data_IF_676156995498
#
_entry.id   IF_676156995498
#
_cell.length_a   1.000
_cell.length_b   1.000
_cell.length_c   1.000
_cell.angle_alpha   90.00
_cell.angle_beta   90.00
_cell.angle_gamma   90.00
#
_symmetry.space_group_name_H-M   'P 1'
#
loop_
_entity.id
_entity.type
_entity.pdbx_description
1 polymer ?
#
# COMPACT_ATOMS: atom_id res chain seq x y z
N UNK A 1 -38.88 31.66 -82.84
CA UNK A 1 -38.07 30.75 -82.89
C UNK A 1 -37.55 31.49 -81.11
N UNK A 2 -37.44 32.75 -80.96
CA UNK A 2 -36.99 32.92 -79.25
C UNK A 2 -37.89 32.35 -78.50
N UNK A 3 -38.98 32.19 -78.28
CA UNK A 3 -39.86 31.84 -77.61
C UNK A 3 -39.39 29.91 -76.84
N UNK A 4 -38.53 29.22 -78.19
CA UNK A 4 -38.45 28.18 -77.62
C UNK A 4 -36.97 28.29 -76.72
N UNK A 5 -36.08 29.06 -77.06
CA UNK A 5 -34.64 29.71 -76.19
C UNK A 5 -34.81 29.50 -75.00
N UNK A 6 -35.71 30.66 -74.88
CA UNK A 6 -35.93 31.44 -73.06
C UNK A 6 -36.57 29.81 -72.58
N UNK A 7 -37.80 29.53 -72.67
CA UNK A 7 -38.03 27.92 -72.31
C UNK A 7 -36.49 27.25 -71.75
N UNK A 8 -35.74 26.34 -72.50
CA UNK A 8 -34.54 25.94 -72.34
C UNK A 8 -33.53 26.84 -71.16
N UNK A 9 -33.46 27.59 -71.58
CA UNK A 9 -32.48 28.72 -70.46
C UNK A 9 -33.11 28.52 -69.11
N UNK A 10 -34.28 29.06 -69.02
CA UNK A 10 -34.86 28.74 -68.20
C UNK A 10 -34.92 27.24 -67.25
N UNK A 11 -35.23 26.54 -67.58
CA UNK A 11 -35.54 25.11 -67.54
C UNK A 11 -33.79 24.51 -66.87
N UNK A 12 -33.15 25.07 -67.86
CA UNK A 12 -31.84 25.00 -67.61
C UNK A 12 -31.25 25.67 -65.86
N UNK A 13 -31.72 26.93 -65.96
CA UNK A 13 -31.67 27.19 -64.46
C UNK A 13 -32.09 26.92 -63.65
N UNK A 14 -33.31 26.45 -63.75
CA UNK A 14 -34.06 25.98 -63.01
C UNK A 14 -33.20 24.42 -62.27
N UNK A 15 -33.30 23.87 -63.25
CA UNK A 15 -32.03 21.95 -63.10
C UNK A 15 -30.70 22.46 -62.17
N UNK A 16 -30.29 23.50 -62.89
CA UNK A 16 -28.85 23.93 -61.86
C UNK A 16 -29.13 24.53 -60.98
N UNK A 17 -30.59 25.37 -60.11
CA UNK A 17 -30.65 26.06 -59.08
C UNK A 17 -30.95 24.10 -57.92
N UNK A 18 -31.64 23.24 -58.76
CA UNK A 18 -32.25 22.20 -58.16
C UNK A 18 -30.80 21.22 -57.59
N UNK A 19 -30.03 21.30 -58.57
CA UNK A 19 -28.62 20.39 -57.90
C UNK A 19 -27.79 21.35 -57.75
N UNK A 20 -27.82 22.56 -56.93
CA UNK A 20 -27.10 22.68 -56.24
C UNK A 20 -27.58 22.88 -54.48
N UNK A 21 -28.96 22.93 -54.67
CA UNK A 21 -29.40 22.88 -53.35
C UNK A 21 -29.45 21.22 -52.82
N UNK A 22 -29.44 20.06 -53.85
CA UNK A 22 -29.38 18.91 -53.54
C UNK A 22 -27.80 18.52 -53.01
N UNK A 23 -26.91 19.11 -53.39
CA UNK A 23 -25.73 18.87 -53.49
C UNK A 23 -25.36 19.61 -51.72
N UNK A 24 -25.67 20.81 -51.55
CA UNK A 24 -25.44 21.84 -50.64
C UNK A 24 -26.47 20.58 -48.90
N UNK A 25 -27.50 20.22 -49.75
CA UNK A 25 -28.20 19.09 -48.62
C UNK A 25 -27.20 17.76 -48.18
N UNK A 26 -26.90 17.57 -49.08
CA UNK A 26 -25.85 16.04 -49.16
C UNK A 26 -24.43 16.58 -48.45
N UNK A 27 -23.50 17.66 -48.66
CA UNK A 27 -22.76 18.29 -47.92
C UNK A 27 -23.07 18.32 -46.40
N UNK A 28 -24.34 19.12 -46.24
CA UNK A 28 -24.73 19.48 -44.81
C UNK A 28 -25.23 18.14 -43.86
N UNK A 29 -25.46 17.16 -44.44
CA UNK A 29 -25.62 16.05 -43.51
C UNK A 29 -24.62 15.04 -44.03
N UNK A 30 -23.69 15.10 -44.66
CA UNK A 30 -22.19 14.51 -44.36
C UNK A 30 -21.44 15.49 -43.18
N UNK A 31 -21.58 16.73 -43.08
CA UNK A 31 -21.00 17.38 -41.76
C UNK A 31 -21.88 17.40 -40.69
N UNK A 32 -23.24 17.45 -40.58
CA UNK A 32 -24.02 16.49 -39.56
C UNK A 32 -23.17 15.03 -39.17
N UNK A 33 -23.13 14.08 -39.77
CA UNK A 33 -22.69 13.05 -39.51
C UNK A 33 -21.23 13.13 -39.09
N UNK A 34 -20.37 13.88 -40.13
CA UNK A 34 -18.98 13.74 -39.10
C UNK A 34 -19.02 14.47 -37.92
N UNK A 35 -20.18 15.34 -37.37
CA UNK A 35 -19.74 15.96 -35.86
C UNK A 35 -20.68 14.84 -34.96
N UNK A 36 -21.72 14.34 -35.60
CA UNK A 36 -22.76 13.43 -34.43
C UNK A 36 -21.45 12.41 -33.86
N UNK A 37 -20.22 12.00 -35.28
CA UNK A 37 -19.05 11.24 -34.82
C UNK A 37 -18.27 11.45 -34.25
N UNK A 38 -17.71 12.85 -33.91
CA UNK A 38 -16.95 13.79 -32.83
C UNK A 38 -17.79 13.84 -32.04
N UNK A 39 -18.50 14.15 -31.64
CA UNK A 39 -19.40 13.90 -30.46
C UNK A 39 -19.43 12.81 -29.10
N UNK A 40 -19.75 11.76 -30.33
CA UNK A 40 -19.63 10.07 -29.63
C UNK A 40 -18.07 9.94 -29.11
N UNK A 41 -16.89 10.52 -30.14
CA UNK A 41 -15.48 10.01 -30.21
C UNK A 41 -15.16 11.09 -28.43
N UNK A 42 -15.47 11.82 -28.44
CA UNK A 42 -14.89 12.67 -27.10
C UNK A 42 -15.99 12.41 -26.09
N UNK A 43 -16.94 11.60 -26.00
CA UNK A 43 -17.54 10.81 -24.64
C UNK A 43 -16.26 9.89 -24.51
N UNK A 44 -16.41 9.15 -25.25
CA UNK A 44 -15.55 7.97 -25.24
C UNK A 44 -13.94 7.88 -24.89
N UNK A 45 -13.86 9.19 -25.15
CA UNK A 45 -12.09 9.58 -24.26
C UNK A 45 -12.35 10.15 -23.21
N UNK A 46 -13.58 10.79 -23.20
CA UNK A 46 -13.75 11.05 -21.40
C UNK A 46 -13.57 9.92 -20.62
N UNK A 47 -14.50 9.16 -20.96
CA UNK A 47 -14.65 7.92 -20.17
C UNK A 47 -13.29 7.06 -19.82
N UNK A 48 -12.66 6.97 -21.07
CA UNK A 48 -11.57 6.63 -21.14
C UNK A 48 -10.15 7.24 -20.24
N UNK A 49 -10.51 8.11 -20.38
CA UNK A 49 -9.58 8.77 -19.28
C UNK A 49 -9.82 8.92 -17.91
N UNK A 50 -11.24 9.17 -17.57
CA UNK A 50 -11.96 8.84 -16.30
C UNK A 50 -11.14 7.34 -15.80
N UNK A 51 -11.31 6.24 -17.03
CA UNK A 51 -11.07 5.01 -16.17
C UNK A 51 -9.54 4.92 -15.71
N UNK A 52 -8.88 5.30 -16.40
CA UNK A 52 -7.47 5.66 -16.88
C UNK A 52 -6.74 6.11 -15.10
N UNK A 53 -7.44 7.73 -15.20
CA UNK A 53 -7.45 8.15 -13.65
C UNK A 53 -7.67 7.32 -12.13
N UNK A 54 -8.73 6.69 -12.38
CA UNK A 54 -9.24 5.63 -11.57
C UNK A 54 -8.75 4.70 -11.27
N UNK A 55 -7.66 4.30 -11.81
CA UNK A 55 -7.12 2.76 -11.88
C UNK A 55 -5.66 3.33 -11.33
N UNK A 56 -5.43 4.47 -11.82
CA UNK A 56 -4.17 5.57 -11.33
C UNK A 56 -4.03 5.78 -9.70
N UNK A 57 -5.23 6.17 -9.55
CA UNK A 57 -5.57 6.82 -8.22
C UNK A 57 -5.57 5.15 -7.21
N UNK A 58 -6.27 4.29 -7.56
CA UNK A 58 -6.39 2.97 -6.81
C UNK A 58 -4.74 2.23 -6.96
N UNK A 59 -3.97 2.21 -7.59
CA UNK A 59 -2.64 2.28 -7.71
C UNK A 59 -1.77 2.67 -6.72
N UNK A 60 -2.18 4.28 -6.82
CA UNK A 60 -1.53 5.21 -5.80
C UNK A 60 -1.78 4.78 -4.39
N UNK A 61 -3.10 5.10 -4.05
CA UNK A 61 -3.69 4.57 -2.55
C UNK A 61 -3.15 2.75 -2.26
N UNK A 62 -2.99 1.76 -3.14
CA UNK A 62 -2.83 0.70 -2.59
C UNK A 62 -0.93 0.97 -2.68
N UNK A 63 -0.62 1.59 -2.91
CA UNK A 63 0.95 1.92 -2.97
C UNK A 63 1.42 2.34 -1.23
N UNK A 64 0.80 3.81 -1.22
CA UNK A 64 0.64 4.43 0.13
C UNK A 64 0.43 3.66 1.32
N UNK A 65 -0.85 2.91 0.88
CA UNK A 65 -1.10 1.95 2.21
C UNK A 65 -0.10 0.50 2.16
N UNK A 66 0.77 -0.10 1.45
CA UNK A 66 1.76 -0.90 1.51
C UNK A 66 3.11 -0.01 2.23
N UNK A 67 3.58 1.02 1.67
CA UNK A 67 4.24 1.82 2.41
C UNK A 67 4.12 2.08 3.84
N UNK A 68 2.69 2.38 4.18
CA UNK A 68 2.58 2.68 5.69
C UNK A 68 2.63 1.05 6.07
N UNK A 69 2.15 0.03 5.97
CA UNK A 69 2.39 -1.14 6.35
C UNK A 69 4.03 -1.24 6.75
N UNK A 70 4.51 -1.25 5.95
CA UNK A 70 5.80 -1.30 6.10
C UNK A 70 6.58 -0.94 6.93
N UNK A 71 6.73 0.63 7.01
CA UNK A 71 7.13 2.03 8.33
C UNK A 71 6.84 1.61 9.02
N UNK A 72 5.05 1.06 9.67
CA UNK A 72 4.72 -0.08 11.01
C UNK A 72 6.09 -1.04 11.11
N UNK A 73 5.69 -1.78 10.54
CA UNK A 73 6.49 -3.22 10.49
C UNK A 73 7.77 -2.42 10.51
N UNK A 74 8.73 -1.87 10.38
CA UNK A 74 10.33 -1.56 10.68
C UNK A 74 10.14 -0.99 11.99
N UNK A 75 9.42 0.48 12.40
CA UNK A 75 9.39 1.08 13.59
C UNK A 75 9.19 -0.16 14.77
N UNK A 76 8.54 -1.25 14.74
CA UNK A 76 8.26 -1.90 15.61
C UNK A 76 9.71 -3.36 15.74
N UNK A 77 10.46 -3.77 14.74
CA UNK A 77 11.62 -4.03 14.38
C UNK A 77 12.67 -2.98 15.29
N UNK A 78 12.77 -2.30 14.66
CA UNK A 78 13.29 -1.12 15.53
C UNK A 78 13.22 -0.90 17.15
N UNK A 79 11.96 -0.87 17.39
CA UNK A 79 11.63 -0.95 19.11
C UNK A 79 11.93 -1.89 19.48
N UNK A 80 11.64 -3.58 19.03
CA UNK A 80 12.21 -4.52 19.40
C UNK A 80 13.74 -4.75 19.71
N UNK A 81 14.79 -4.55 18.91
CA UNK A 81 16.40 -4.27 19.23
C UNK A 81 16.80 -3.28 19.66
N UNK A 82 15.99 -2.36 19.96
CA UNK A 82 16.33 -1.17 20.83
C UNK A 82 15.95 -1.24 22.01
N UNK A 83 14.72 -2.60 22.24
CA UNK A 83 14.37 -2.61 24.25
C UNK A 83 15.16 -4.31 23.98
N UNK A 84 16.09 -5.01 23.43
CA UNK A 84 16.91 -5.89 23.71
C UNK A 84 18.27 -5.57 23.89
N UNK A 85 18.54 -4.64 23.40
CA UNK A 85 20.16 -3.59 23.78
C UNK A 85 19.90 -2.91 25.31
N UNK A 86 19.11 -2.48 25.30
CA UNK A 86 18.87 -1.74 26.74
C UNK A 86 18.63 -3.32 27.69
N UNK A 87 18.09 -4.20 27.81
CA UNK A 87 18.29 -5.30 28.75
C UNK A 87 19.61 -6.01 29.12
N UNK A 88 20.42 -5.99 27.94
CA UNK A 88 21.96 -6.12 28.14
C UNK A 88 22.62 -5.32 28.47
N UNK A 89 22.43 -3.93 28.34
CA UNK A 89 23.53 -2.96 29.44
C UNK A 89 22.86 -3.23 30.79
N UNK A 90 21.96 -3.66 31.24
CA UNK A 90 21.19 -3.84 32.34
C UNK A 90 21.97 -4.70 33.03
N UNK A 91 22.00 -6.30 32.59
CA UNK A 91 22.30 -7.21 32.85
C UNK A 91 24.07 -7.12 33.18
N UNK A 92 24.82 -6.47 32.68
CA UNK A 92 26.42 -5.91 32.65
C UNK A 92 26.48 -4.94 33.77
N UNK A 93 25.92 -4.34 34.60
CA UNK A 93 26.00 -3.35 35.86
C UNK A 93 25.54 -3.69 36.78
N UNK A 94 25.11 -5.26 37.00
CA UNK A 94 24.38 -5.62 38.14
C UNK A 94 25.35 -6.89 38.88
N UNK A 95 26.74 -7.07 38.77
CA UNK A 95 27.97 -7.99 39.26
C UNK A 95 28.23 -6.88 40.21
N UNK A 96 27.69 -5.70 40.62
CA UNK A 96 28.31 -5.35 42.16
C UNK A 96 27.30 -4.85 43.07
N UNK A 97 27.59 -5.75 43.91
CA UNK A 97 27.15 -5.86 45.50
C UNK A 97 25.71 -6.92 45.95
N UNK A 98 26.23 -7.69 46.20
CA UNK A 98 25.63 -8.38 47.78
C UNK A 98 24.53 -8.42 48.53
N UNK A 99 23.61 -9.23 48.62
CA UNK A 99 22.77 -9.85 49.52
C UNK A 99 21.36 -9.11 50.03
N UNK A 100 20.58 -9.68 50.19
CA UNK A 100 19.66 -10.13 51.22
C UNK A 100 18.30 -9.56 51.67
N UNK A 101 17.65 -10.66 50.93
CA UNK A 101 16.08 -10.99 52.01
C UNK A 101 14.81 -10.60 51.45
N UNK A 102 14.18 -12.29 51.07
CA UNK A 102 12.67 -12.05 50.93
C UNK A 102 11.57 -10.73 51.01
N UNK A 103 10.61 -10.87 50.36
CA UNK A 103 9.48 -10.86 50.83
C UNK A 103 8.43 -11.33 49.45
N UNK A 104 7.59 -12.15 49.48
CA UNK A 104 6.77 -12.70 48.90
C UNK A 104 5.32 -12.13 48.73
N UNK A 105 4.75 -12.39 47.07
CA UNK A 105 3.81 -12.60 46.55
C UNK A 105 2.99 -11.71 46.08
N UNK A 106 1.46 -11.71 45.29
CA UNK A 106 1.66 -12.23 44.03
C UNK A 106 1.34 -11.11 43.22
N UNK A 107 1.54 -11.17 41.85
CA UNK A 107 0.58 -10.52 40.84
C UNK A 107 0.58 -11.32 39.26
N UNK A 108 -0.83 -11.84 39.75
CA UNK A 108 -1.10 -12.86 38.54
C UNK A 108 -0.66 -11.49 36.69
N UNK A 109 0.03 -12.00 36.26
CA UNK A 109 -0.03 -11.62 34.60
C UNK A 109 0.58 -12.44 33.84
N UNK A 110 -0.27 -13.22 32.84
CA UNK A 110 0.03 -14.72 31.64
C UNK A 110 0.39 -13.66 30.56
N UNK A 111 1.72 -12.65 30.53
CA UNK A 111 2.12 -12.47 29.62
C UNK A 111 3.95 -12.79 29.82
N UNK A 112 4.21 -13.09 31.22
CA UNK A 112 5.41 -13.35 31.54
C UNK A 112 5.66 -15.09 31.52
N UNK A 113 5.02 -15.69 30.93
CA UNK A 113 5.48 -17.44 30.71
C UNK A 113 5.63 -17.71 29.36
N UNK A 114 5.22 -17.08 28.63
CA UNK A 114 5.77 -17.08 27.33
C UNK A 114 7.03 -17.04 26.77
N UNK A 115 7.15 -15.68 27.36
CA UNK A 115 9.33 -15.59 27.29
C UNK A 115 9.71 -16.12 28.07
N UNK A 116 9.55 -16.49 29.27
CA UNK A 116 10.28 -18.07 30.02
C UNK A 116 10.31 -18.70 29.40
N UNK A 117 9.39 -19.25 28.67
CA UNK A 117 9.85 -20.59 27.92
C UNK A 117 10.16 -20.40 26.64
N UNK A 118 10.22 -19.64 25.80
CA UNK A 118 11.03 -19.25 24.69
C UNK A 118 12.57 -19.14 24.85
N UNK A 119 12.79 -18.41 26.04
CA UNK A 119 14.16 -18.26 26.65
C UNK A 119 15.27 -19.43 27.06
N UNK A 120 14.05 -20.56 27.50
CA UNK A 120 14.34 -21.56 28.22
C UNK A 120 14.89 -22.77 27.09
N UNK A 121 13.99 -22.32 26.41
CA UNK A 121 14.40 -23.54 24.67
C UNK A 121 15.47 -22.64 23.50
N UNK A 122 15.44 -21.80 23.81
CA UNK A 122 16.64 -20.60 23.36
C UNK A 122 18.25 -21.15 23.70
N UNK A 123 18.34 -21.14 25.54
CA UNK A 123 19.64 -21.15 25.87
C UNK A 123 19.63 -22.64 26.14
N UNK A 124 18.72 -23.84 25.58
CA UNK A 124 19.21 -25.32 25.02
C UNK A 124 19.58 -25.65 23.73
N UNK A 125 19.06 -24.08 22.81
CA UNK A 125 19.74 -24.53 21.52
C UNK A 125 20.92 -23.77 21.15
N UNK A 126 21.67 -22.91 22.57
CA UNK A 126 23.04 -22.47 21.71
C UNK A 126 23.71 -23.48 21.90
N UNK A 127 24.49 -23.86 20.65
CA UNK A 127 25.12 -24.35 20.04
C UNK A 127 26.29 -23.88 20.87
N UNK A 128 27.35 -24.79 21.92
CA UNK A 128 28.55 -24.64 22.37
C UNK A 128 29.61 -24.55 21.49
N UNK A 129 30.08 -23.29 20.50
CA UNK A 129 31.01 -22.89 19.30
C UNK A 129 32.34 -23.07 20.47
N UNK A 130 32.65 -24.14 20.87
CA UNK A 130 34.69 -24.41 20.94
C UNK A 130 34.62 -25.61 20.77
N UNK A 131 35.10 -26.11 19.59
CA UNK A 131 35.69 -27.30 19.66
C UNK A 131 37.50 -26.73 20.04
N UNK A 132 37.59 -27.79 21.41
CA UNK A 132 38.40 -27.80 21.96
C UNK A 132 39.15 -29.06 20.71
N UNK A 133 40.45 -28.21 20.46
CA UNK A 133 41.48 -29.23 19.66
C UNK A 133 42.16 -30.20 20.05
N UNK A 134 41.51 -31.10 18.96
CA UNK A 134 42.72 -32.56 19.12
C UNK A 134 43.14 -33.10 17.62
N UNK A 135 44.37 -33.09 17.58
CA UNK A 135 44.97 -32.83 16.26
C UNK A 135 44.88 -34.20 15.33
N UNK A 136 44.58 -34.40 14.51
CA UNK A 136 44.69 -35.36 12.77
C UNK A 136 44.98 -36.78 13.57
N UNK A 137 44.06 -37.40 12.97
CA UNK A 137 44.28 -39.01 12.30
C UNK A 137 43.24 -39.00 11.20
N UNK A 138 44.24 -39.01 10.08
CA UNK A 138 43.59 -39.07 8.84
C UNK A 138 42.88 -40.67 8.79
N UNK A 139 41.21 -40.42 8.90
CA UNK A 139 40.69 -41.86 8.39
C UNK A 139 39.55 -41.34 7.69
N UNK A 140 39.12 -41.84 6.78
CA UNK A 140 37.97 -41.64 5.79
C UNK A 140 36.41 -41.25 6.46
N UNK A 141 36.40 -41.96 7.72
CA UNK A 141 35.48 -41.70 8.57
C UNK A 141 35.14 -40.53 9.75
N UNK A 142 35.98 -40.17 9.37
CA UNK A 142 36.08 -38.50 10.07
C UNK A 142 35.92 -37.25 9.17
N UNK A 143 35.71 -37.72 7.91
CA UNK A 143 35.40 -36.51 6.76
C UNK A 143 33.34 -36.87 7.05
N UNK A 144 33.43 -37.67 7.07
CA UNK A 144 31.61 -37.92 6.89
C UNK A 144 31.00 -37.39 8.61
N UNK A 145 31.99 -37.69 9.19
CA UNK A 145 31.51 -37.11 10.99
C UNK A 145 31.73 -35.93 11.20
N UNK A 146 32.76 -34.87 10.10
CA UNK A 146 32.86 -33.66 9.88
C UNK A 146 31.80 -33.12 8.79
N UNK A 147 30.96 -33.91 7.80
CA UNK A 147 30.17 -33.44 7.36
C UNK A 147 28.67 -33.24 8.01
N UNK A 148 28.40 -33.95 8.87
CA UNK A 148 27.25 -34.50 9.64
C UNK A 148 27.29 -33.48 10.91
N UNK A 149 28.57 -32.68 11.42
CA UNK A 149 28.76 -31.90 12.09
C UNK A 149 28.19 -30.67 11.43
N UNK A 150 28.65 -30.55 10.74
CA UNK A 150 28.37 -29.10 9.57
C UNK A 150 26.86 -28.81 9.25
N UNK A 151 26.59 -30.31 8.50
CA UNK A 151 24.95 -30.14 7.82
C UNK A 151 24.29 -29.97 9.69
N UNK A 152 24.64 -30.45 10.42
CA UNK A 152 23.71 -29.89 12.10
C UNK A 152 24.02 -28.65 12.40
N UNK A 153 25.37 -28.12 12.25
CA UNK A 153 25.55 -26.78 13.05
C UNK A 153 24.48 -25.58 11.81
N UNK A 154 24.42 -26.03 10.55
CA UNK A 154 23.33 -25.31 9.45
C UNK A 154 22.19 -25.47 9.66
N UNK A 155 21.50 -26.56 10.21
CA UNK A 155 20.61 -26.64 10.30
C UNK A 155 19.85 -26.30 11.86
N UNK A 156 20.70 -26.15 12.66
CA UNK A 156 20.43 -25.61 13.96
C UNK A 156 20.10 -24.18 13.54
N UNK A 157 21.41 -23.88 13.26
CA UNK A 157 21.37 -22.40 12.41
C UNK A 157 19.97 -21.81 11.95
N UNK A 158 19.44 -22.56 10.97
CA UNK A 158 18.28 -22.50 10.11
C UNK A 158 17.25 -22.07 10.97
N UNK A 159 16.85 -23.71 12.07
CA UNK A 159 15.75 -23.60 12.94
C UNK A 159 16.18 -22.51 13.87
N UNK A 160 16.89 -22.01 14.66
CA UNK A 160 17.35 -20.78 15.44
C UNK A 160 17.00 -19.23 14.75
N UNK A 161 17.10 -19.05 13.43
CA UNK A 161 17.01 -17.89 12.88
C UNK A 161 15.30 -18.27 11.93
N UNK A 162 14.51 -18.82 11.91
CA UNK A 162 13.36 -19.02 11.78
C UNK A 162 12.59 -19.02 13.00
N UNK A 163 12.76 -19.27 14.12
CA UNK A 163 12.12 -19.25 15.20
C UNK A 163 11.83 -17.72 15.90
N UNK A 164 13.37 -17.01 15.64
CA UNK A 164 13.47 -15.58 15.75
C UNK A 164 12.53 -14.93 14.67
N UNK A 165 12.25 -15.45 13.36
CA UNK A 165 11.43 -14.91 12.65
C UNK A 165 10.00 -14.83 13.20
N UNK A 166 9.69 -16.18 13.11
CA UNK A 166 8.31 -16.03 13.76
C UNK A 166 7.67 -15.30 14.79
N UNK A 167 8.81 -15.27 16.08
CA UNK A 167 8.41 -14.97 17.29
C UNK A 167 7.87 -13.15 16.83
N UNK A 168 9.44 -12.50 15.77
CA UNK A 168 9.33 -11.42 15.50
C UNK A 168 8.13 -10.90 14.57
N UNK A 169 7.67 -11.60 14.00
CA UNK A 169 6.59 -11.89 12.94
C UNK A 169 5.17 -12.00 14.16
N UNK A 170 5.09 -12.40 15.46
CA UNK A 170 3.97 -13.23 16.09
C UNK A 170 3.85 -11.35 16.96
N UNK A 171 5.07 -11.17 17.71
CA UNK A 171 5.34 -9.79 18.18
C UNK A 171 3.94 -8.84 17.36
N UNK A 172 4.80 -8.57 16.26
CA UNK A 172 4.30 -7.60 15.51
C UNK A 172 3.03 -7.83 14.93
N UNK A 173 2.18 -8.97 14.90
CA UNK A 173 0.69 -9.00 14.45
C UNK A 173 -0.02 -8.76 15.78
N UNK A 174 0.44 -9.30 16.86
CA UNK A 174 -0.40 -9.47 18.03
C UNK A 174 -0.22 -7.80 18.79
N UNK A 175 1.17 -7.14 18.95
CA UNK A 175 1.24 -6.26 19.51
C UNK A 175 0.83 -4.81 18.58
N UNK A 176 0.85 -5.14 17.05
CA UNK A 176 0.81 -3.89 16.78
C UNK A 176 -1.17 -3.65 16.45
N UNK A 177 -1.58 -4.92 16.15
CA UNK A 177 -3.43 -4.60 16.54
C UNK A 177 -4.04 -4.24 17.42
N UNK A 178 -3.24 -4.25 18.68
CA UNK A 178 -3.88 -3.67 19.93
C UNK A 178 -4.23 -2.39 20.27
N UNK A 179 -3.51 -1.36 19.39
CA UNK A 179 -3.12 -0.12 19.37
C UNK A 179 -4.46 0.52 18.52
N UNK A 180 -4.75 1.68 18.99
CA UNK A 180 -5.93 2.67 18.27
C UNK A 180 -5.19 2.77 16.99
N UNK A 181 -5.95 2.43 16.02
CA UNK A 181 -5.48 3.64 14.69
C UNK A 181 -5.00 5.05 14.69
N UNK A 182 -5.42 5.49 15.73
CA UNK A 182 -4.84 6.82 15.79
C UNK A 182 -3.60 7.08 16.10
N UNK A 183 -2.93 6.15 16.85
CA UNK A 183 -1.76 5.97 18.01
C UNK A 183 -0.57 5.14 16.83
N UNK A 184 -1.33 4.12 15.72
CA UNK A 184 -0.53 3.38 14.61
C UNK A 184 0.31 4.35 13.57
N UNK A 185 -0.83 4.96 12.85
CA UNK A 185 -0.79 5.68 12.14
C UNK A 185 -0.06 7.34 12.10
N UNK A 186 0.93 7.77 11.43
CA UNK A 186 2.20 8.67 11.10
C UNK A 186 0.81 9.09 10.12
N UNK A 187 -0.22 10.46 10.28
CA UNK A 187 -0.89 11.00 9.26
C UNK A 187 -0.07 12.06 8.35
N UNK A 188 1.11 12.54 9.02
CA UNK A 188 2.21 13.00 8.38
C UNK A 188 2.90 12.60 7.11
N UNK A 189 3.43 11.58 7.67
CA UNK A 189 3.82 10.15 6.77
C UNK A 189 3.16 9.84 5.48
N UNK A 190 1.98 9.66 6.10
CA UNK A 190 0.72 8.92 4.96
C UNK A 190 0.47 10.01 3.92
N UNK A 191 0.32 11.86 4.28
CA UNK A 191 0.19 12.13 3.83
C UNK A 191 1.57 12.70 2.27
N UNK A 192 2.28 12.47 3.28
CA UNK A 192 3.79 12.53 2.41
C UNK A 192 3.90 11.18 1.22
N UNK A 193 3.41 10.40 1.35
CA UNK A 193 3.12 8.70 0.93
C UNK A 193 2.18 8.98 -0.04
N UNK A 194 0.61 9.66 -0.04
CA UNK A 194 -0.08 9.60 -0.80
C UNK A 194 0.09 10.82 -1.77
N UNK A 195 1.18 11.67 -1.49
CA UNK A 195 1.43 12.57 -2.45
C UNK A 195 2.50 12.53 -3.52
N UNK A 196 3.21 11.36 -2.74
CA UNK A 196 4.45 11.20 -3.82
C UNK A 196 3.86 9.70 -4.72
N UNK A 197 3.12 9.03 -3.92
CA UNK A 197 2.53 7.80 -5.01
C UNK A 197 1.26 8.63 -5.96
N UNK A 198 0.56 9.57 -5.55
CA UNK A 198 -0.14 10.18 -6.61
C UNK A 198 0.59 10.75 -8.01
N UNK A 199 1.68 11.47 -7.51
CA UNK A 199 3.01 12.39 -8.64
C UNK A 199 3.78 10.75 -9.10
N UNK A 200 3.97 9.67 -8.80
CA UNK A 200 4.47 8.74 -9.66
C UNK A 200 3.33 8.27 -10.02
N UNK A 201 2.28 8.23 -10.01
CA UNK A 201 1.62 7.81 -10.96
C UNK A 201 0.14 8.28 -12.07
N UNK A 202 1.10 9.83 -12.27
CA UNK A 202 0.97 10.93 -12.82
C UNK A 202 -0.65 11.70 -12.42
N UNK A 203 -0.88 11.60 -11.40
CA UNK A 203 -2.00 12.46 -10.61
C UNK A 203 -1.14 13.90 -9.91
N UNK A 204 -1.67 14.84 -10.43
CA UNK A 204 -1.22 15.92 -9.90
C UNK A 204 -2.12 17.36 -9.99
N UNK A 205 -2.89 16.63 -9.30
CA UNK A 205 -4.13 17.47 -8.98
C UNK A 205 -4.33 17.44 -7.54
N UNK A 206 -4.62 18.93 -7.11
CA UNK A 206 -5.29 18.63 -5.16
C UNK A 206 -6.30 17.53 -5.22
N UNK A 207 -6.02 16.74 -3.55
CA UNK A 207 -7.07 16.27 -3.38
C UNK A 207 -6.92 16.05 -1.64
N UNK A 208 -7.88 15.77 -1.25
CA UNK A 208 -8.02 15.65 0.41
C UNK A 208 -8.53 14.04 0.57
N UNK A 209 -8.17 14.06 1.88
CA UNK A 209 -8.23 12.55 2.22
C UNK A 209 -8.71 12.69 3.65
N UNK A 210 -9.18 11.33 4.70
CA UNK A 210 -9.66 11.24 5.50
C UNK A 210 -9.32 9.90 5.90
N UNK A 211 -9.27 9.52 7.80
CA UNK A 211 -9.26 8.15 7.99
C UNK A 211 -10.38 7.93 8.54
N UNK A 212 -10.51 6.65 8.33
CA UNK A 212 -11.90 6.06 9.28
C UNK A 212 -11.25 4.52 9.77
N UNK A 213 -12.10 4.31 11.01
CA UNK A 213 -12.03 2.53 10.98
C UNK A 213 -13.04 2.08 10.16
N UNK A 214 -13.46 1.03 9.73
CA UNK A 214 -14.03 0.11 8.94
C UNK A 214 -15.71 0.37 9.49
N UNK A 215 -16.13 0.38 10.75
CA UNK A 215 -17.54 1.21 10.58
C UNK A 215 -17.64 2.41 10.62
N UNK A 216 -16.63 3.13 9.88
CA UNK A 216 -16.81 5.02 9.26
C UNK A 216 -16.64 5.46 10.38
N UNK A 217 -16.11 5.13 11.76
CA UNK A 217 -15.61 6.18 12.75
C UNK A 217 -15.07 7.25 12.14
N UNK A 218 -14.77 8.62 11.70
CA UNK A 218 -13.67 9.51 11.90
C UNK A 218 -12.74 9.43 12.61
N UNK A 219 -11.31 8.92 12.10
CA UNK A 219 -9.85 9.18 13.07
C UNK A 219 -9.43 10.27 12.51
N UNK A 220 -9.39 10.80 10.99
CA UNK A 220 -8.57 12.00 10.87
C UNK A 220 -8.60 12.66 9.86
N UNK A 221 -8.77 13.79 9.61
CA UNK A 221 -9.27 14.59 8.32
C UNK A 221 -8.27 15.59 8.02
N UNK A 222 -7.65 15.64 6.56
CA UNK A 222 -6.69 16.74 6.60
C UNK A 222 -7.03 17.68 6.87
N UNK A 223 -6.10 19.11 7.45
CA UNK A 223 -6.60 20.42 7.54
C UNK A 223 -7.27 21.30 6.93
N UNK A 224 -6.76 20.86 5.75
CA UNK A 224 -7.40 21.65 4.28
C UNK A 224 -8.42 21.56 3.69
N UNK A 225 -9.68 20.22 4.52
CA UNK A 225 -10.73 19.34 3.33
C UNK A 225 -11.60 20.48 3.37
N UNK A 226 -11.90 20.18 2.06
CA UNK A 226 -13.71 20.57 1.08
C UNK A 226 -14.22 19.37 1.08
N UNK A 227 -15.55 19.31 1.54
CA UNK A 227 -16.35 18.60 0.60
C UNK A 227 -16.92 18.24 -0.46
N UNK A 228 -16.55 19.43 -2.00
CA UNK A 228 -16.59 19.49 -2.94
C UNK A 228 -15.84 18.28 -3.75
N UNK A 229 -16.60 17.22 -4.23
CA UNK A 229 -15.89 16.00 -5.14
C UNK A 229 -16.04 15.01 -4.27
N UNK A 230 -16.79 14.63 -3.22
CA UNK A 230 -16.93 13.34 -2.42
C UNK A 230 -17.82 12.79 -2.93
N UNK A 231 -18.62 12.91 -3.81
CA UNK A 231 -19.38 11.37 -4.46
C UNK A 231 -18.36 11.03 -5.37
N UNK A 232 -17.48 10.99 -5.46
CA UNK A 232 -16.43 10.83 -6.51
C UNK A 232 -14.76 10.20 -5.42
N UNK A 233 -15.45 9.48 -4.32
CA UNK A 233 -14.55 8.99 -3.52
C UNK A 233 -14.03 7.78 -3.59
N UNK A 234 -12.80 7.30 -3.38
CA UNK A 234 -11.55 6.55 -3.25
C UNK A 234 -11.04 5.99 -2.08
N UNK A 235 -11.27 4.73 -1.89
CA UNK A 235 -11.09 4.12 -0.24
C UNK A 235 -10.64 3.15 -0.69
N UNK A 236 -9.36 2.89 0.24
CA UNK A 236 -8.07 2.18 0.06
C UNK A 236 -7.87 1.34 2.08
N UNK A 237 -8.30 0.16 2.34
CA UNK A 237 -8.00 -0.66 3.40
C UNK A 237 -6.79 -0.27 4.11
N UNK A 238 -6.69 -0.12 5.11
CA UNK A 238 -5.49 0.02 6.07
C UNK A 238 -5.18 -1.44 6.73
N UNK A 239 -3.92 -1.78 7.16
CA UNK A 239 -3.28 -2.82 7.91
C UNK A 239 -5.11 -4.01 7.38
N UNK A 240 -4.93 -4.51 5.88
CA UNK A 240 -5.47 -5.79 5.85
C UNK A 240 -5.33 -7.30 6.44
N UNK A 241 -4.25 -7.16 7.48
CA UNK A 241 -4.10 -8.46 7.91
C UNK A 241 -4.13 -8.05 9.67
N UNK A 242 -4.74 -6.83 9.50
CA UNK A 242 -6.06 -7.08 11.33
C UNK A 242 -7.03 -7.93 11.33
N UNK A 243 -7.57 -7.63 12.28
CA UNK A 243 -9.44 -8.30 12.20
C UNK A 243 -9.99 -7.02 12.24
N UNK A 244 -11.19 -7.56 11.06
CA UNK A 244 -11.52 -6.02 10.30
C UNK A 244 -12.02 -5.64 11.34
N UNK A 245 -12.28 -5.38 12.71
CA UNK A 245 -12.87 -4.18 13.58
C UNK A 245 -11.35 -3.10 14.35
N UNK A 246 -10.46 -3.49 13.36
CA UNK A 246 -9.17 -2.85 13.61
C UNK A 246 -8.67 -2.20 12.40
N UNK A 247 -9.08 -2.96 11.20
CA UNK A 247 -8.79 -2.23 10.23
C UNK A 247 -9.09 -0.44 10.07
N UNK A 248 -8.46 0.00 9.42
CA UNK A 248 -8.57 1.60 9.06
C UNK A 248 -9.19 1.38 7.38
N UNK A 249 -9.35 2.44 6.97
CA UNK A 249 -9.67 2.94 5.61
C UNK A 249 -9.41 4.35 5.25
N UNK A 250 -8.85 4.36 4.39
CA UNK A 250 -8.16 5.80 4.18
C UNK A 250 -8.73 6.17 2.70
N UNK A 251 -9.43 7.33 2.60
CA UNK A 251 -10.55 7.84 1.90
C UNK A 251 -10.19 9.01 1.47
N UNK A 252 -9.97 8.78 -0.11
CA UNK A 252 -9.66 10.24 -1.02
C UNK A 252 -10.29 10.43 -1.79
N UNK A 253 -10.70 11.80 -2.35
CA UNK A 253 -11.73 12.51 -3.01
C UNK A 253 -10.83 13.94 -3.94
N UNK A 254 -11.54 14.12 -5.02
CA UNK A 254 -10.18 15.05 -5.72
C UNK A 254 -11.82 16.61 -6.04
N UNK A 255 -11.35 17.79 -5.72
CA UNK A 255 -12.68 18.27 -6.30
C UNK A 255 -12.37 18.68 -7.49
N UNK A 256 -11.08 18.94 -7.86
CA UNK A 256 -11.36 19.52 -9.08
C UNK A 256 -11.17 17.84 -10.72
N UNK A 257 -11.42 16.87 -9.95
CA UNK A 257 -11.29 15.72 -11.08
C UNK A 257 -12.06 16.10 -12.52
N UNK A 258 -13.32 16.33 -12.36
CA UNK A 258 -14.22 16.76 -13.62
C UNK A 258 -13.42 17.87 -14.59
N UNK A 259 -12.44 18.89 -14.06
CA UNK A 259 -12.39 19.57 -14.68
C UNK A 259 -10.58 19.11 -15.76
N UNK A 260 -9.97 18.57 -14.42
CA UNK A 260 -8.81 17.87 -15.11
C UNK A 260 -9.53 16.49 -16.27
N UNK A 261 -10.25 16.15 -15.93
CA UNK A 261 -10.86 14.84 -17.05
C UNK A 261 -11.23 15.67 -18.25
N UNK A 262 -11.59 16.95 -18.09
CA UNK A 262 -12.28 17.24 -19.37
C UNK A 262 -11.02 18.17 -20.38
N UNK A 263 -10.11 19.02 -19.61
CA UNK A 263 -8.90 20.06 -19.87
C UNK A 263 -7.79 19.17 -20.45
N UNK A 264 -7.43 18.17 -20.35
CA UNK A 264 -6.15 17.12 -20.95
C UNK A 264 -6.31 17.30 -21.96
#
# INVERSE_FOLDING_TARGET
MEFFHDQYEYKQRVMKKKTIWTIAIIMGLSFLGLLLLQLNYIEEMAEMKKEQFDESVNRALYQASRNMELNETLRYLEDDVNKKERSQDDEQNTDKDTSTAAHQAPSTDNQGDVYTSFEAKLKQSKPSLVPKGSILRSDSSSLSATKRNMQEIVRNRYVYQKAMLEEVIYNILYSASDKPLRNRINFKLLDQDLKAEMMNNGINIPYHFTVTTQDGREVYKCPDYVSDGEENTYSQVLFRNDPVNRMGVVKVHFPQMNNYIFSS
#
